data_IF_058784399032
#
_entry.id   IF_058784399032
#
_cell.length_a   1.000
_cell.length_b   1.000
_cell.length_c   1.000
_cell.angle_alpha   90.00
_cell.angle_beta   90.00
_cell.angle_gamma   90.00
#
_symmetry.space_group_name_H-M   'P 1'
#
loop_
_entity.id
_entity.type
_entity.pdbx_description
1 polymer ?
#
# COMPACT_ATOMS: atom_id res chain seq x y z
N UNK A 1 24.98 2.96 -11.23
CA UNK A 1 24.03 1.98 -11.16
C UNK A 1 22.85 2.16 -11.53
N UNK A 2 22.01 1.35 -12.58
CA UNK A 2 20.57 1.75 -12.62
C UNK A 2 19.87 1.34 -11.65
N UNK A 3 19.12 2.36 -11.41
CA UNK A 3 17.93 1.74 -9.95
C UNK A 3 17.00 0.86 -10.67
N UNK A 4 16.90 0.03 -11.35
CA UNK A 4 16.10 -0.36 -12.34
C UNK A 4 15.27 -1.80 -12.19
N UNK A 5 15.68 -2.26 -11.38
CA UNK A 5 15.81 -4.26 -10.39
C UNK A 5 15.31 -4.16 -9.56
N UNK A 6 14.49 -3.24 -8.50
CA UNK A 6 13.98 -3.93 -7.04
C UNK A 6 12.33 -3.69 -7.64
N UNK A 7 11.52 -4.58 -7.81
CA UNK A 7 10.25 -4.82 -7.71
C UNK A 7 9.51 -5.34 -6.65
N UNK A 8 8.82 -4.08 -5.75
CA UNK A 8 8.36 -5.19 -4.71
C UNK A 8 7.02 -5.73 -5.01
N UNK A 9 7.44 -6.86 -4.89
CA UNK A 9 6.20 -8.53 -6.07
C UNK A 9 5.08 -8.74 -4.22
N UNK A 10 5.12 -8.19 -3.10
CA UNK A 10 4.13 -8.83 -2.26
C UNK A 10 2.91 -8.45 -2.11
N UNK A 11 1.79 -8.61 -2.19
CA UNK A 11 0.56 -8.36 -2.23
C UNK A 11 -0.42 -8.92 -0.90
N UNK A 12 -0.02 -7.75 0.04
CA UNK A 12 -0.68 -8.28 1.00
C UNK A 12 -2.15 -7.80 1.04
N UNK A 13 -3.13 -8.78 1.67
CA UNK A 13 -4.65 -8.47 1.41
C UNK A 13 -4.81 -8.59 3.01
N UNK A 14 -6.17 -7.48 3.29
CA UNK A 14 -6.67 -6.91 4.51
C UNK A 14 -8.31 -7.60 3.97
N UNK A 15 -9.26 -8.24 4.59
CA UNK A 15 -10.38 -7.93 4.37
C UNK A 15 -11.58 -7.26 5.44
N UNK A 16 -12.11 -6.42 4.97
CA UNK A 16 -12.86 -5.74 5.76
C UNK A 16 -13.90 -6.35 6.70
N UNK A 17 -13.64 -5.96 7.90
CA UNK A 17 -14.48 -6.84 9.07
C UNK A 17 -16.19 -6.74 8.68
N UNK A 18 -16.57 -5.82 8.31
CA UNK A 18 -18.05 -5.09 8.29
C UNK A 18 -18.71 -5.38 6.85
N UNK A 19 -17.81 -5.50 5.89
CA UNK A 19 -18.45 -5.42 4.01
C UNK A 19 -17.67 -6.46 3.10
N UNK A 20 -18.12 -7.21 2.71
CA UNK A 20 -17.37 -7.89 1.38
C UNK A 20 -16.35 -7.40 0.36
N UNK A 21 -15.64 -6.57 0.69
CA UNK A 21 -14.20 -5.80 0.53
C UNK A 21 -13.23 -6.34 1.04
N UNK A 22 -11.86 -6.22 0.07
CA UNK A 22 -10.48 -7.10 0.50
C UNK A 22 -9.89 -5.39 -0.25
N UNK A 23 -8.94 -5.25 0.54
CA UNK A 23 -7.86 -4.36 0.29
C UNK A 23 -6.51 -4.91 0.39
N UNK A 24 -5.56 -4.34 -1.07
CA UNK A 24 -4.72 -5.14 -1.42
C UNK A 24 -3.58 -3.99 -1.65
N UNK A 25 -2.49 -4.28 -0.70
CA UNK A 25 -1.29 -3.39 -0.85
C UNK A 25 -0.21 -3.57 -2.44
N UNK A 26 -0.30 -2.79 -3.23
CA UNK A 26 0.80 -3.02 -4.34
C UNK A 26 1.78 -2.19 -4.24
N UNK A 27 2.96 -2.92 -4.14
CA UNK A 27 4.21 -2.17 -4.33
C UNK A 27 4.31 -1.68 -5.33
N UNK A 28 5.58 -0.74 -5.41
CA UNK A 28 6.35 0.27 -6.45
C UNK A 28 6.84 -0.50 -7.30
N UNK A 29 7.23 -0.27 -8.51
CA UNK A 29 8.24 -1.01 -9.60
C UNK A 29 9.57 -0.31 -9.32
N UNK A 30 10.25 0.56 -8.42
CA UNK A 30 11.39 0.98 -8.46
C UNK A 30 11.39 1.27 -6.92
N UNK A 31 12.68 2.34 -6.81
CA UNK A 31 13.57 2.46 -5.26
C UNK A 31 12.26 3.88 -4.97
N UNK A 32 12.54 5.17 -6.73
CA UNK A 32 11.75 5.84 -6.42
C UNK A 32 11.96 6.51 -8.39
N UNK A 33 10.55 6.37 -8.51
CA UNK A 33 9.73 6.92 -9.87
C UNK A 33 8.54 7.67 -9.65
N UNK A 34 8.32 7.98 -10.79
CA UNK A 34 6.63 8.32 -10.64
C UNK A 34 6.09 7.18 -11.52
N UNK A 35 4.98 6.94 -10.51
CA UNK A 35 4.04 5.12 -11.02
C UNK A 35 2.52 5.78 -11.55
N UNK A 36 2.21 4.64 -12.19
CA UNK A 36 0.69 4.58 -12.50
C UNK A 36 -0.03 4.51 -10.69
N UNK A 37 -1.30 4.46 -11.43
CA UNK A 37 -2.21 4.86 -9.80
C UNK A 37 -2.14 3.52 -9.67
N UNK A 38 -1.90 2.90 -10.22
CA UNK A 38 -1.85 0.80 -9.26
C UNK A 38 -0.77 0.51 -8.72
N UNK A 39 0.05 1.26 -8.91
CA UNK A 39 1.77 0.89 -8.64
C UNK A 39 1.53 1.70 -7.03
N UNK A 40 2.36 1.04 -6.01
CA UNK A 40 2.37 2.16 -5.03
C UNK A 40 1.18 2.58 -3.90
N UNK A 41 0.18 1.53 -4.32
CA UNK A 41 -1.02 2.20 -3.56
C UNK A 41 -1.85 0.88 -3.02
N UNK A 42 -2.51 1.14 -2.46
CA UNK A 42 -3.69 0.32 -1.96
C UNK A 42 -5.30 0.20 -2.85
N UNK A 43 -5.52 -1.17 -3.29
CA UNK A 43 -6.49 -1.43 -4.36
C UNK A 43 -7.94 -1.69 -2.83
N UNK A 44 -8.87 -1.44 -3.82
CA UNK A 44 -10.57 -2.27 -2.82
C UNK A 44 -10.87 -2.65 -4.35
N UNK A 45 -11.43 -3.69 -3.89
CA UNK A 45 -12.10 -5.13 -4.46
C UNK A 45 -13.18 -5.54 -3.75
N UNK A 46 -14.14 -6.24 -4.65
CA UNK A 46 -14.86 -7.20 -3.92
C UNK A 46 -14.07 -8.53 -4.23
N UNK A 47 -14.75 -9.64 -3.36
CA UNK A 47 -14.17 -10.76 -3.29
C UNK A 47 -13.40 -11.95 -4.47
N UNK A 48 -14.66 -11.23 -5.63
CA UNK A 48 -14.21 -11.93 -6.91
C UNK A 48 -13.58 -11.35 -7.48
N UNK A 49 -13.13 -10.20 -7.45
CA UNK A 49 -12.40 -9.33 -8.02
C UNK A 49 -12.75 -8.07 -8.97
N UNK A 50 -14.43 -8.07 -8.34
CA UNK A 50 -15.24 -7.02 -9.52
C UNK A 50 -14.78 -5.62 -8.59
N UNK A 51 -15.16 -4.48 -9.51
CA UNK A 51 -15.32 -3.74 -8.29
C UNK A 51 -13.72 -2.56 -8.08
N UNK A 52 -12.73 -3.36 -8.90
CA UNK A 52 -11.54 -3.13 -8.11
C UNK A 52 -11.42 -1.70 -8.76
N UNK A 53 -11.35 -0.44 -7.55
CA UNK A 53 -10.37 1.03 -7.47
C UNK A 53 -9.64 1.09 -6.44
N UNK A 54 -8.88 2.06 -7.20
CA UNK A 54 -7.83 3.01 -6.17
C UNK A 54 -7.98 3.43 -4.42
N UNK A 55 -7.66 3.20 -3.82
CA UNK A 55 -8.38 3.71 -2.76
C UNK A 55 -7.37 4.33 -1.57
N UNK A 56 -6.20 4.19 -1.98
CA UNK A 56 -4.67 4.98 -1.32
C UNK A 56 -3.63 5.22 -2.48
N UNK A 57 -2.95 6.13 -2.73
CA UNK A 57 -1.98 6.21 -3.57
C UNK A 57 -0.60 7.17 -2.76
N UNK A 58 0.47 6.53 -3.35
CA UNK A 58 1.83 7.63 -2.37
C UNK A 58 2.25 6.45 -1.89
N UNK A 59 1.59 5.44 -1.59
CA UNK A 59 2.67 4.20 -0.36
C UNK A 59 3.34 3.15 -1.33
N UNK A 60 4.59 3.35 -1.62
CA UNK A 60 5.71 3.05 -2.10
C UNK A 60 5.69 1.49 -2.08
N UNK A 61 5.78 0.85 -0.41
CA UNK A 61 5.63 -0.46 -0.48
C UNK A 61 4.71 -0.97 1.03
N UNK A 62 2.86 -0.61 0.91
CA UNK A 62 2.29 -1.38 2.04
C UNK A 62 2.29 -2.56 2.32
N UNK A 63 3.63 -2.77 3.39
CA UNK A 63 3.57 -4.37 3.50
C UNK A 63 2.68 -4.34 4.71
N UNK A 64 2.06 -4.22 5.63
CA UNK A 64 1.48 -4.16 7.03
C UNK A 64 0.40 -3.80 6.60
N UNK A 65 -0.81 -4.29 6.21
CA UNK A 65 -2.37 -3.71 6.16
C UNK A 65 -3.03 -4.36 6.92
N UNK A 66 -3.52 -3.85 8.01
CA UNK A 66 -4.60 -4.43 8.76
C UNK A 66 -5.70 -3.57 8.93
N UNK A 67 -6.86 -3.91 9.96
CA UNK A 67 -8.14 -2.75 10.12
C UNK A 67 -7.68 -2.92 11.90
N UNK A 68 -8.13 -1.87 11.93
CA UNK A 68 -7.86 -1.49 13.26
C UNK A 68 -9.64 -1.69 14.18
N UNK A 69 -9.79 -2.37 15.15
CA UNK A 69 -10.43 -3.15 15.59
C UNK A 69 -11.90 -2.20 15.71
N UNK A 70 -11.53 -1.05 16.17
CA UNK A 70 -12.77 -0.28 16.67
C UNK A 70 -12.10 1.60 15.94
N UNK A 71 -12.41 2.30 14.79
CA UNK A 71 -13.52 1.93 14.39
C UNK A 71 -13.64 1.52 13.30
N UNK A 72 -12.37 0.52 12.79
CA UNK A 72 -12.33 -0.43 11.66
C UNK A 72 -11.94 0.66 10.62
N UNK A 73 -10.75 1.85 10.64
CA UNK A 73 -10.11 2.48 10.15
C UNK A 73 -9.06 1.22 9.59
N UNK A 74 -9.00 1.18 7.94
CA UNK A 74 -7.41 0.88 7.39
C UNK A 74 -6.15 1.25 7.98
N UNK A 75 -5.32 0.64 8.67
CA UNK A 75 -3.86 0.91 8.36
C UNK A 75 -2.80 0.27 8.01
N UNK A 76 -1.85 0.90 7.50
CA UNK A 76 -0.54 0.60 6.59
C UNK A 76 0.62 1.37 6.64
N UNK A 77 1.25 -0.15 6.84
CA UNK A 77 2.97 0.40 7.11
C UNK A 77 3.44 0.03 6.04
N UNK A 78 4.24 1.91 5.67
CA UNK A 78 5.17 1.83 3.98
C UNK A 78 6.27 1.76 4.64
N UNK A 79 7.39 0.74 3.34
CA UNK A 79 9.02 1.03 3.35
C UNK A 79 9.03 1.71 2.60
N UNK A 80 9.54 2.69 2.82
CA UNK A 80 9.75 4.45 2.06
C UNK A 80 11.22 4.31 1.06
N UNK A 81 11.37 5.00 0.30
CA UNK A 81 12.52 5.09 -0.27
C UNK A 81 14.26 4.90 0.38
N UNK A 82 14.86 4.25 -0.34
CA UNK A 82 16.19 3.84 0.43
C UNK A 82 16.98 5.31 0.18
N UNK A 83 17.92 5.04 0.74
CA UNK A 83 18.97 6.28 0.50
C UNK A 83 18.20 7.59 0.91
N UNK A 84 17.04 7.77 1.33
CA UNK A 84 16.64 9.09 1.44
C UNK A 84 17.30 10.27 2.88
N UNK A 85 18.05 9.63 3.08
CA UNK A 85 18.36 10.42 4.39
C UNK A 85 19.56 9.38 5.36
N UNK A 86 20.43 9.88 6.28
CA UNK A 86 21.46 9.16 7.14
C UNK A 86 20.59 8.81 8.48
N UNK A 87 19.59 9.05 8.95
CA UNK A 87 18.92 9.22 9.96
C UNK A 87 17.52 9.28 10.23
N UNK A 88 16.89 8.93 8.42
CA UNK A 88 15.43 8.86 8.85
C UNK A 88 14.78 6.99 8.78
N UNK A 89 14.12 6.72 9.74
CA UNK A 89 13.17 5.93 9.60
C UNK A 89 12.69 5.74 8.20
N UNK A 90 13.27 4.73 7.44
CA UNK A 90 12.76 3.89 6.09
C UNK A 90 11.34 3.71 6.23
N UNK A 91 10.18 3.65 7.39
CA UNK A 91 8.90 2.86 7.49
C UNK A 91 8.28 3.91 8.46
N UNK A 92 6.96 3.78 7.60
CA UNK A 92 6.27 4.87 8.15
C UNK A 92 5.08 4.01 8.39
N UNK A 93 4.16 4.50 9.37
CA UNK A 93 2.52 4.43 10.04
C UNK A 93 1.65 5.28 9.49
N UNK A 94 0.26 4.59 8.62
CA UNK A 94 0.00 5.79 7.72
C UNK A 94 -1.91 5.37 8.10
N UNK A 95 -2.98 5.85 9.13
CA UNK A 95 -4.37 5.69 8.81
C UNK A 95 -4.88 6.06 7.16
N UNK A 96 -5.34 4.82 7.34
CA UNK A 96 -5.60 5.17 5.69
C UNK A 96 -7.71 5.34 5.85
N UNK A 97 -7.91 7.12 5.42
CA UNK A 97 -9.22 7.37 4.93
C UNK A 97 -9.45 7.45 3.89
N UNK A 98 -11.01 7.39 3.79
CA UNK A 98 -11.62 7.36 2.45
C UNK A 98 -12.19 9.06 2.50
N UNK A 99 -11.86 9.83 1.58
CA UNK A 99 -11.95 11.22 1.14
C UNK A 99 -12.85 10.93 0.59
#
# INVERSE_FOLDING_TARGET
MSYSEVRYITRTIAIQPTEDYMYVGIGSASNIDIESLLLGSIQVANFDGTNQKTFVTGLRNAVGLAFYPIPHDLCASCQERDEFADDLVPDFFYTCVRT
#
